data_IF_452561685463
#
_entry.id   IF_452561685463
#
_cell.length_a   1.000
_cell.length_b   1.000
_cell.length_c   1.000
_cell.angle_alpha   90.00
_cell.angle_beta   90.00
_cell.angle_gamma   90.00
#
_symmetry.space_group_name_H-M   'P 1'
#
loop_
_entity.id
_entity.type
_entity.pdbx_description
1 polymer ?
#
# COMPACT_ATOMS: atom_id res chain seq x y z
N UNK A 1 -7.96 -0.87 -31.61
CA UNK A 1 -7.95 -1.39 -30.61
C UNK A 1 -7.83 -2.89 -30.84
N UNK A 2 -6.30 -2.97 -30.77
CA UNK A 2 -5.70 -4.69 -30.46
C UNK A 2 -5.96 -5.11 -29.51
N UNK A 3 -6.07 -6.65 -28.94
CA UNK A 3 -6.54 -7.48 -27.67
C UNK A 3 -5.31 -7.18 -26.95
N UNK A 4 -3.92 -6.66 -27.82
CA UNK A 4 -2.56 -6.12 -27.05
C UNK A 4 -2.41 -5.12 -26.09
N UNK A 5 -3.00 -3.98 -27.20
CA UNK A 5 -3.31 -2.61 -26.39
C UNK A 5 -4.11 -2.81 -25.14
N UNK A 6 -5.31 -3.71 -24.52
CA UNK A 6 -6.01 -3.83 -23.74
C UNK A 6 -5.16 -4.29 -22.68
N UNK A 7 -4.54 -5.33 -23.38
CA UNK A 7 -3.49 -6.16 -22.33
C UNK A 7 -2.55 -5.43 -21.23
N UNK A 8 -1.57 -4.40 -22.70
CA UNK A 8 -0.95 -3.55 -22.01
C UNK A 8 -1.04 -2.48 -21.22
N UNK A 9 -2.46 -1.95 -21.52
CA UNK A 9 -3.27 -1.33 -20.72
C UNK A 9 -3.21 -1.83 -19.20
N UNK A 10 -3.69 -2.96 -18.88
CA UNK A 10 -4.12 -3.38 -18.15
C UNK A 10 -3.06 -4.15 -16.90
N UNK A 11 -1.46 -4.36 -17.46
CA UNK A 11 -0.33 -4.39 -16.73
C UNK A 11 0.25 -2.70 -16.17
N UNK A 12 0.22 -1.78 -17.53
CA UNK A 12 0.35 -0.64 -16.97
C UNK A 12 -0.70 -0.33 -15.45
N UNK A 13 -1.51 -0.18 -15.67
CA UNK A 13 -2.15 -0.16 -14.55
C UNK A 13 -1.90 -0.42 -13.14
N UNK A 14 -1.66 -2.22 -13.48
CA UNK A 14 -1.18 -2.60 -12.47
C UNK A 14 -0.26 -2.23 -12.03
N UNK A 15 1.32 -2.07 -12.68
CA UNK A 15 2.19 -1.87 -12.43
C UNK A 15 2.35 -0.45 -11.48
N UNK A 16 1.82 0.88 -11.70
CA UNK A 16 1.07 1.86 -10.90
C UNK A 16 0.18 1.80 -9.94
N UNK A 17 -0.50 0.75 -9.72
CA UNK A 17 -1.36 0.48 -8.54
C UNK A 17 -0.34 -0.03 -7.36
N UNK A 18 0.79 -0.95 -8.27
CA UNK A 18 1.63 -1.67 -7.17
C UNK A 18 2.83 -0.87 -6.83
N UNK A 19 3.35 -0.14 -7.47
CA UNK A 19 3.66 1.55 -7.01
C UNK A 19 4.04 2.41 -6.26
N UNK A 20 1.81 2.61 -6.23
CA UNK A 20 1.69 3.60 -4.97
C UNK A 20 0.91 2.76 -4.09
N UNK A 21 1.02 1.84 -3.88
CA UNK A 21 1.16 0.86 -3.00
C UNK A 21 2.61 0.60 -1.87
N UNK A 22 2.95 0.62 -2.47
CA UNK A 22 4.44 0.24 -1.85
C UNK A 22 5.29 1.82 -1.62
N UNK A 23 4.87 2.90 -1.99
CA UNK A 23 4.97 4.30 -1.97
C UNK A 23 4.13 4.37 -0.23
N UNK A 24 3.04 3.56 -0.14
CA UNK A 24 1.93 3.48 0.63
C UNK A 24 2.72 3.51 1.47
N UNK A 25 3.20 2.20 1.80
CA UNK A 25 4.18 1.73 2.89
C UNK A 25 5.19 2.55 3.11
N UNK A 26 6.10 3.05 2.48
CA UNK A 26 6.82 3.61 2.77
C UNK A 26 6.49 4.74 4.00
N UNK A 27 5.96 5.69 3.19
CA UNK A 27 5.56 6.69 3.97
C UNK A 27 4.76 6.36 5.26
N UNK A 28 4.62 4.23 5.69
CA UNK A 28 4.04 4.42 7.08
C UNK A 28 5.24 4.25 7.30
N UNK A 29 6.77 3.73 7.04
CA UNK A 29 7.57 3.69 8.15
C UNK A 29 8.64 4.85 8.04
N UNK A 30 8.24 5.81 6.98
CA UNK A 30 9.16 7.34 7.33
C UNK A 30 8.12 8.13 8.60
N UNK A 31 6.44 7.49 8.93
CA UNK A 31 6.05 8.06 9.72
C UNK A 31 6.53 7.75 11.20
N UNK A 32 6.66 6.29 11.40
CA UNK A 32 6.75 5.86 12.03
C UNK A 32 8.20 6.33 12.90
N UNK A 33 9.59 5.76 11.77
CA UNK A 33 10.44 7.32 11.97
C UNK A 33 10.50 7.99 12.82
N UNK A 34 9.58 9.07 12.53
CA UNK A 34 9.11 10.06 13.00
C UNK A 34 8.20 10.46 14.34
N UNK A 35 8.47 9.21 15.05
CA UNK A 35 7.75 9.24 16.37
C UNK A 35 6.17 8.78 16.29
N UNK A 36 5.93 8.80 15.14
CA UNK A 36 4.45 8.73 15.47
C UNK A 36 3.56 7.63 15.73
N UNK A 37 2.47 7.45 16.51
CA UNK A 37 2.02 6.39 17.33
C UNK A 37 1.31 5.25 16.16
N UNK A 38 1.28 3.82 16.65
CA UNK A 38 0.43 3.20 15.81
C UNK A 38 -0.73 3.43 15.61
N UNK A 39 -1.83 4.16 16.59
CA UNK A 39 -2.80 4.30 16.79
C UNK A 39 -3.28 5.59 15.55
N UNK A 40 -2.25 6.97 15.42
CA UNK A 40 -2.42 7.67 14.28
C UNK A 40 -2.24 6.88 12.76
N UNK A 41 -1.16 5.99 13.05
CA UNK A 41 -0.92 5.17 11.55
C UNK A 41 -1.93 4.04 11.32
N UNK A 42 -2.79 3.58 12.26
CA UNK A 42 -3.90 2.76 12.13
C UNK A 42 -5.41 4.01 11.55
N UNK A 43 -5.59 4.81 12.29
CA UNK A 43 -6.56 5.79 11.62
C UNK A 43 -5.91 6.39 10.36
N UNK A 44 -5.43 7.03 9.82
CA UNK A 44 -4.33 7.43 8.45
C UNK A 44 -4.51 6.75 7.40
N UNK A 45 -4.24 5.40 7.62
CA UNK A 45 -3.94 4.20 6.68
C UNK A 45 -5.23 3.44 6.48
N UNK A 46 -6.15 3.28 7.55
CA UNK A 46 -7.38 2.37 7.53
C UNK A 46 -6.43 0.99 7.76
N UNK A 47 -5.30 0.33 7.65
CA UNK A 47 -4.74 -0.73 8.05
C UNK A 47 -4.95 -0.81 9.65
N UNK A 48 -5.52 -2.48 9.81
CA UNK A 48 -5.16 -3.04 11.46
C UNK A 48 -3.74 -2.77 11.71
N UNK A 49 -4.05 -2.64 13.36
CA UNK A 49 -2.64 -2.93 14.10
C UNK A 49 -1.45 -3.71 13.68
N UNK A 50 -1.86 -4.92 13.45
CA UNK A 50 -0.81 -5.72 12.96
C UNK A 50 -0.35 -5.62 11.50
N UNK A 51 -1.10 -5.14 10.89
CA UNK A 51 -0.59 -4.73 9.12
C UNK A 51 0.48 -3.98 9.32
N UNK A 52 -0.12 -2.69 10.10
CA UNK A 52 1.23 -1.75 10.01
C UNK A 52 2.04 -1.89 11.37
N UNK A 53 2.25 -2.98 12.00
CA UNK A 53 3.67 -3.41 12.88
C UNK A 53 4.18 -3.91 11.46
N UNK A 54 3.35 -5.04 10.87
CA UNK A 54 3.99 -5.60 10.09
C UNK A 54 4.75 -4.66 9.01
N UNK A 55 3.99 -3.76 8.47
CA UNK A 55 4.82 -2.71 7.34
C UNK A 55 5.78 -2.16 8.07
N UNK A 56 5.99 -1.55 9.51
CA UNK A 56 7.08 -0.80 10.02
C UNK A 56 8.09 -1.99 10.38
N UNK A 57 7.61 -3.06 10.65
CA UNK A 57 9.05 -4.28 10.53
C UNK A 57 9.90 -4.70 9.12
N UNK A 58 9.22 -3.87 8.24
CA UNK A 58 9.73 -3.98 6.85
C UNK A 58 9.12 -4.79 5.96
N UNK A 59 7.67 -5.71 6.51
CA UNK A 59 7.57 -6.63 5.42
C UNK A 59 6.60 -5.26 4.31
N UNK A 60 5.75 -6.15 3.10
CA UNK A 60 5.18 -5.57 1.88
C UNK A 60 3.65 -6.02 2.07
N UNK A 61 2.89 -6.74 2.92
CA UNK A 61 1.71 -7.22 3.23
C UNK A 61 1.13 -7.32 1.75
N UNK A 62 0.01 -8.27 1.42
CA UNK A 62 -1.20 -8.43 0.56
C UNK A 62 -1.90 -7.09 0.73
N UNK A 63 -2.01 -5.97 0.00
CA UNK A 63 -3.28 -5.52 -0.45
C UNK A 63 -4.15 -5.93 -0.68
N UNK A 64 -4.93 -5.70 -0.17
CA UNK A 64 -7.01 -6.08 0.06
C UNK A 64 -7.92 -4.88 -0.41
N UNK A 65 -8.77 -4.78 -1.41
CA UNK A 65 -9.56 -3.97 -1.80
C UNK A 65 -10.96 -4.55 -1.17
N UNK A 66 -11.65 -3.60 -0.16
CA UNK A 66 -12.73 -4.07 0.22
C UNK A 66 -13.60 -3.29 0.14
N UNK A 67 -14.99 -3.39 -0.91
CA UNK A 67 -15.71 -2.47 -1.31
C UNK A 67 -16.69 -2.54 0.25
N UNK A 68 -16.99 -1.14 0.64
CA UNK A 68 -18.30 -0.59 1.45
C UNK A 68 -19.68 -1.31 1.02
#
# INVERSE_FOLDING_TARGET
MSNDDVLDDIARQRAATNAAIIALYDAIRDAKSNDYSYNELEAASGFTRGTVQNIVAGSNPRFSVVSD
#
